data_IF_663143591153
#
_entry.id   IF_663143591153
#
_cell.length_a   1.000
_cell.length_b   1.000
_cell.length_c   1.000
_cell.angle_alpha   90.00
_cell.angle_beta   90.00
_cell.angle_gamma   90.00
#
_symmetry.space_group_name_H-M   'P 1'
#
loop_
_entity.id
_entity.type
_entity.pdbx_description
1 polymer ?
#
# COMPACT_ATOMS: atom_id res chain seq x y z
N UNK A 1 12.66 -7.69 -8.12
CA UNK A 1 12.75 -6.14 -8.74
C UNK A 1 11.37 -5.27 -8.71
N UNK A 2 11.21 -4.34 -8.54
CA UNK A 2 10.01 -3.46 -8.64
C UNK A 2 10.93 -2.09 -9.62
N UNK A 3 10.05 -2.20 -10.20
CA UNK A 3 10.26 -0.53 -11.49
C UNK A 3 8.86 0.10 -11.41
N UNK A 4 9.12 1.53 -10.99
CA UNK A 4 7.72 2.15 -11.15
C UNK A 4 8.16 3.08 -12.01
N UNK A 5 7.40 2.59 -13.23
CA UNK A 5 6.99 3.42 -14.02
C UNK A 5 6.34 4.99 -14.31
N UNK A 6 6.86 6.31 -13.69
CA UNK A 6 6.33 7.66 -14.18
C UNK A 6 4.78 7.52 -13.22
N UNK A 7 4.97 7.35 -11.46
CA UNK A 7 3.99 7.11 -10.87
C UNK A 7 2.12 6.63 -10.98
N UNK A 8 2.71 5.61 -12.12
CA UNK A 8 1.41 5.15 -13.28
C UNK A 8 1.15 3.77 -13.40
N UNK A 9 2.40 2.68 -13.05
CA UNK A 9 2.32 1.39 -12.96
C UNK A 9 3.49 1.05 -12.65
N UNK A 10 3.46 -0.38 -11.79
CA UNK A 10 4.66 -0.83 -11.07
C UNK A 10 4.86 -2.15 -11.77
N UNK A 11 6.19 -2.37 -12.03
CA UNK A 11 6.57 -3.71 -12.79
C UNK A 11 7.12 -4.73 -12.27
N UNK A 12 7.16 -5.92 -12.07
CA UNK A 12 7.83 -6.78 -11.14
C UNK A 12 8.10 -7.56 -12.27
N UNK A 13 9.63 -7.74 -11.75
CA UNK A 13 10.35 -8.55 -12.79
C UNK A 13 11.36 -9.52 -11.66
N UNK A 14 10.81 -10.80 -11.94
CA UNK A 14 12.03 -11.61 -11.29
C UNK A 14 12.62 -12.73 -11.53
N UNK A 15 14.24 -12.06 -11.10
CA UNK A 15 15.56 -13.19 -11.67
C UNK A 15 14.95 -14.17 -11.99
N UNK A 16 15.21 -14.62 -13.24
CA UNK A 16 15.13 -16.21 -14.30
C UNK A 16 14.09 -16.36 -14.70
N UNK A 17 13.20 -15.63 -14.40
CA UNK A 17 12.08 -15.53 -15.72
C UNK A 17 11.57 -14.65 -16.47
N UNK A 18 11.40 -14.45 -17.88
CA UNK A 18 11.48 -14.32 -18.91
C UNK A 18 10.05 -13.23 -18.94
N UNK A 19 9.41 -13.16 -18.43
CA UNK A 19 7.97 -12.41 -18.21
C UNK A 19 8.38 -11.32 -16.70
N UNK A 20 7.88 -10.00 -17.25
CA UNK A 20 7.50 -9.27 -16.37
C UNK A 20 5.97 -9.35 -16.30
N UNK A 21 5.21 -9.00 -14.71
CA UNK A 21 3.87 -8.59 -14.53
C UNK A 21 3.87 -7.28 -14.16
N UNK A 22 2.66 -6.56 -14.47
CA UNK A 22 2.28 -5.29 -14.32
C UNK A 22 1.44 -5.21 -12.65
N UNK A 23 1.00 -4.33 -11.68
CA UNK A 23 0.72 -4.27 -10.38
C UNK A 23 -0.80 -3.73 -11.29
N UNK A 24 -1.11 -3.25 -12.17
CA UNK A 24 -2.25 -2.12 -12.73
C UNK A 24 -2.55 -3.13 -13.80
N UNK A 25 -3.56 -3.39 -14.73
CA UNK A 25 -4.11 -3.41 -16.32
C UNK A 25 -3.61 -2.79 -17.59
N UNK A 26 -3.32 -0.99 -16.99
CA UNK A 26 -3.49 -0.19 -18.01
C UNK A 26 -2.34 1.16 -17.03
N UNK A 27 -2.33 2.08 -18.01
CA UNK A 27 -1.66 3.16 -17.33
C UNK A 27 -2.09 4.45 -16.98
N UNK A 28 -3.70 3.88 -17.15
CA UNK A 28 -4.77 5.17 -16.83
C UNK A 28 -5.04 5.44 -15.02
N UNK A 29 -4.00 5.13 -14.71
CA UNK A 29 -3.43 5.36 -13.05
C UNK A 29 -3.08 6.29 -12.52
N UNK A 30 -2.54 7.00 -10.96
CA UNK A 30 -1.84 7.84 -10.73
C UNK A 30 -1.64 7.29 -9.50
N UNK A 31 -0.37 6.93 -9.02
CA UNK A 31 0.13 6.63 -7.91
C UNK A 31 0.15 7.70 -7.18
N UNK A 32 -0.74 8.03 -6.08
CA UNK A 32 -0.47 9.84 -5.59
C UNK A 32 0.47 9.59 -4.33
N UNK A 33 0.32 8.26 -3.91
CA UNK A 33 0.88 8.07 -2.58
C UNK A 33 1.19 6.57 -2.19
N UNK A 34 2.30 6.42 -1.64
CA UNK A 34 2.68 4.86 -1.46
C UNK A 34 4.44 4.84 -0.54
N UNK A 35 3.96 3.80 0.48
CA UNK A 35 4.62 3.77 1.98
C UNK A 35 5.57 2.61 1.35
N UNK A 36 6.65 2.22 1.69
CA UNK A 36 7.18 1.07 1.89
C UNK A 36 7.39 0.70 3.39
N UNK A 37 7.12 -0.52 3.63
CA UNK A 37 7.04 -1.34 5.10
C UNK A 37 8.15 -2.29 4.98
N UNK A 38 9.14 -1.96 6.21
CA UNK A 38 10.33 -2.35 6.17
C UNK A 38 10.13 -3.41 7.86
N UNK A 39 11.31 -4.14 7.31
CA UNK A 39 11.44 -5.16 8.86
C UNK A 39 12.37 -4.35 9.49
N UNK A 40 12.55 -3.87 11.12
CA UNK A 40 13.29 -3.44 11.45
C UNK A 40 15.14 -4.02 11.39
N UNK A 41 16.15 -3.23 11.07
CA UNK A 41 17.38 -3.64 11.14
C UNK A 41 17.73 -4.42 12.11
N UNK A 42 18.41 -6.01 11.92
CA UNK A 42 18.89 -6.42 13.05
C UNK A 42 20.54 -7.19 12.89
N UNK A 43 21.25 -6.99 13.95
CA UNK A 43 22.41 -7.32 14.19
C UNK A 43 23.35 -7.30 12.93
N UNK A 44 23.43 -6.00 12.70
CA UNK A 44 24.08 -5.63 10.90
C UNK A 44 23.68 -6.16 9.90
N UNK A 45 22.31 -6.63 9.34
CA UNK A 45 21.56 -7.16 8.44
C UNK A 45 21.12 -5.92 7.96
N UNK A 46 20.69 -5.96 6.62
CA UNK A 46 19.87 -4.58 5.83
C UNK A 46 18.51 -4.72 6.53
N UNK A 47 17.75 -3.78 6.16
CA UNK A 47 16.22 -3.97 6.18
C UNK A 47 15.69 -4.47 5.35
N UNK A 48 14.76 -5.40 5.49
CA UNK A 48 13.96 -6.32 4.54
C UNK A 48 13.12 -5.50 3.84
N UNK A 49 12.87 -5.59 2.83
CA UNK A 49 10.91 -4.51 2.64
C UNK A 49 10.16 -5.97 2.52
N UNK A 50 9.57 -5.79 3.57
CA UNK A 50 8.13 -6.77 3.77
C UNK A 50 6.73 -6.55 2.82
N UNK A 51 6.52 -5.67 2.58
CA UNK A 51 5.20 -4.75 1.87
C UNK A 51 5.53 -3.51 1.09
N UNK A 52 4.39 -3.09 0.61
CA UNK A 52 4.59 -1.90 -0.03
C UNK A 52 2.64 -1.39 -0.19
N UNK A 53 2.12 -0.46 0.38
CA UNK A 53 1.04 0.18 0.21
C UNK A 53 1.12 1.28 -0.54
N UNK A 54 0.05 1.27 -1.71
CA UNK A 54 0.22 2.93 -2.83
C UNK A 54 -1.08 2.86 -3.04
N UNK A 55 -1.54 3.92 -3.04
CA UNK A 55 -2.85 4.78 -3.40
C UNK A 55 -2.96 5.23 -4.67
N UNK A 56 -3.74 4.23 -5.53
CA UNK A 56 -4.21 4.49 -6.86
C UNK A 56 -5.39 5.20 -7.15
N UNK A 57 -4.92 5.99 -7.77
CA UNK A 57 -6.39 6.67 -8.57
C UNK A 57 -6.46 7.26 -9.62
N UNK A 58 -7.38 6.99 -10.63
CA UNK A 58 -8.07 6.91 -11.23
C UNK A 58 -7.50 8.64 -12.61
N UNK A 59 -6.93 8.37 -13.64
CA UNK A 59 -6.69 10.04 -14.32
C UNK A 59 -7.63 10.69 -14.54
N UNK A 60 -9.33 10.01 -15.07
CA UNK A 60 -10.63 10.57 -15.20
C UNK A 60 -10.93 11.20 -13.84
N UNK A 61 -11.40 12.42 -13.89
CA UNK A 61 -12.36 12.82 -12.87
C UNK A 61 -10.95 13.83 -12.56
N UNK A 62 -11.91 14.85 -10.88
CA UNK A 62 -11.12 15.63 -10.13
C UNK A 62 -10.22 15.08 -9.40
N UNK A 63 -8.60 15.52 -9.11
CA UNK A 63 -7.53 15.30 -8.36
C UNK A 63 -8.40 15.57 -7.18
N UNK A 64 -8.69 16.48 -6.67
CA UNK A 64 -9.19 16.71 -5.25
C UNK A 64 -10.54 16.14 -4.80
N UNK A 65 -10.86 15.49 -5.26
CA UNK A 65 -12.50 14.90 -4.79
C UNK A 65 -12.55 13.28 -5.08
N UNK A 66 -11.26 12.98 -5.38
CA UNK A 66 -11.50 11.34 -5.59
C UNK A 66 -11.01 10.61 -5.12
N UNK A 67 -11.49 9.94 -3.91
CA UNK A 67 -10.74 8.42 -3.53
C UNK A 67 -10.29 7.40 -4.40
N UNK A 68 -9.07 7.44 -4.22
CA UNK A 68 -8.45 6.20 -4.85
C UNK A 68 -8.49 4.80 -4.00
N UNK A 69 -7.83 3.94 -5.17
CA UNK A 69 -7.84 2.17 -4.38
C UNK A 69 -6.41 2.43 -3.78
N UNK A 70 -6.66 1.64 -2.40
CA UNK A 70 -5.90 1.69 -1.65
C UNK A 70 -5.32 0.14 -1.56
N UNK A 71 -3.78 -0.21 -2.31
CA UNK A 71 -3.90 -1.46 -2.40
C UNK A 71 -2.08 -2.07 -1.95
N UNK A 72 -2.10 -3.07 -1.27
CA UNK A 72 -1.35 -3.73 -0.44
C UNK A 72 -0.35 -4.76 -1.13
N UNK A 73 1.02 -4.85 -1.20
CA UNK A 73 1.23 -5.98 -2.31
C UNK A 73 3.05 -6.30 -1.44
N UNK A 74 3.30 -7.56 -1.80
CA UNK A 74 4.74 -8.02 -1.14
C UNK A 74 5.39 -7.72 -2.45
N UNK A 75 7.11 -8.22 -2.10
CA UNK A 75 7.81 -7.52 -3.24
C UNK A 75 7.79 -8.26 -4.23
N UNK A 76 7.19 -9.70 -4.29
CA UNK A 76 7.12 -9.97 -5.93
C UNK A 76 6.09 -9.96 -6.68
N UNK A 77 5.31 -8.69 -6.09
CA UNK A 77 3.71 -9.15 -6.60
C UNK A 77 3.02 -10.17 -6.79
N UNK A 78 3.40 -10.97 -6.15
CA UNK A 78 2.48 -12.37 -6.27
C UNK A 78 1.21 -12.57 -5.15
N UNK A 79 1.37 -11.45 -4.01
CA UNK A 79 0.52 -11.49 -3.27
C UNK A 79 -0.29 -9.60 -3.26
N UNK A 80 -1.24 -9.78 -3.95
CA UNK A 80 -1.57 -8.03 -3.96
C UNK A 80 -3.26 -7.76 -3.14
N UNK A 81 -2.95 -6.86 -1.96
CA UNK A 81 -4.37 -7.19 -1.56
C UNK A 81 -5.24 -5.77 -1.69
N UNK A 82 -6.59 -5.98 -1.95
CA UNK A 82 -7.18 -4.53 -1.90
C UNK A 82 -7.42 -3.45 -0.09
N UNK A 83 -7.07 -2.88 -0.04
CA UNK A 83 -7.32 -2.42 1.47
C UNK A 83 -8.43 -2.01 1.23
N UNK A 84 -8.59 -0.85 0.87
CA UNK A 84 -10.09 -0.20 0.43
C UNK A 84 -9.75 0.84 -0.90
N UNK A 85 -11.53 1.01 -1.39
CA UNK A 85 -11.30 0.92 -2.55
C UNK A 85 -11.88 2.71 -2.91
N UNK A 86 -12.29 3.14 -1.55
CA UNK A 86 -12.31 4.88 -1.30
C UNK A 86 -11.36 5.13 -0.37
N UNK A 87 -10.12 5.00 -0.32
CA UNK A 87 -9.10 5.48 0.35
C UNK A 87 -8.70 6.71 0.31
N UNK A 88 -7.94 7.46 0.80
CA UNK A 88 -6.96 8.67 0.75
C UNK A 88 -6.38 8.84 2.16
N UNK A 89 -4.91 9.19 1.41
CA UNK A 89 -4.25 9.52 1.96
C UNK A 89 -3.34 8.53 3.41
N UNK A 90 -2.73 7.58 2.64
CA UNK A 90 -1.73 6.98 4.03
C UNK A 90 -1.33 7.67 4.96
N UNK A 91 -1.68 7.81 6.13
CA UNK A 91 -0.99 8.73 7.05
C UNK A 91 0.41 7.74 7.44
N UNK A 92 0.25 6.29 7.95
CA UNK A 92 1.20 5.65 8.72
C UNK A 92 1.21 4.40 8.11
N UNK A 93 2.11 3.62 7.89
CA UNK A 93 2.63 2.30 7.55
C UNK A 93 3.58 1.70 9.05
N UNK A 94 3.17 0.92 9.49
CA UNK A 94 4.56 0.10 10.97
C UNK A 94 4.19 -1.06 10.85
N UNK A 95 5.23 -2.18 11.40
CA UNK A 95 5.56 -3.33 11.42
C UNK A 95 6.39 -3.38 12.48
N UNK A 96 4.72 -3.63 13.99
CA UNK A 96 5.08 -3.90 15.12
C UNK A 96 3.83 -4.98 15.67
N UNK A 97 4.65 -5.75 16.59
CA UNK A 97 3.84 -6.91 17.47
C UNK A 97 3.25 -7.69 16.62
N UNK A 98 3.96 -8.17 15.57
CA UNK A 98 3.63 -9.33 14.34
C UNK A 98 2.39 -9.32 13.39
N UNK A 99 2.18 -7.53 14.02
CA UNK A 99 0.98 -6.94 13.13
C UNK A 99 1.72 -6.14 11.28
N UNK A 100 1.36 -6.14 10.24
CA UNK A 100 1.76 -4.40 10.11
C UNK A 100 0.59 -4.27 9.48
N UNK A 101 0.33 -2.61 10.00
CA UNK A 101 -0.58 -1.94 10.14
C UNK A 101 -0.33 -0.70 9.38
N UNK A 102 -1.98 -0.33 9.02
CA UNK A 102 -1.78 0.93 7.76
C UNK A 102 -2.73 1.79 8.25
N UNK A 103 -2.68 2.97 8.44
CA UNK A 103 -3.60 4.43 8.97
C UNK A 103 -3.67 5.10 7.81
N UNK A 104 -4.97 4.87 7.17
CA UNK A 104 -5.65 6.35 5.94
C UNK A 104 -6.74 7.06 6.14
N UNK A 105 -7.37 7.22 5.22
CA UNK A 105 -8.95 7.73 5.62
C UNK A 105 -9.72 7.14 4.25
N UNK A 106 -10.74 7.22 4.92
CA UNK A 106 -11.91 6.60 4.35
C UNK A 106 -13.06 7.42 4.73
N UNK A 107 -13.95 8.17 3.68
CA UNK A 107 -15.19 8.79 4.49
C UNK A 107 -14.53 9.66 5.37
N UNK A 108 -13.89 10.82 4.97
CA UNK A 108 -13.33 11.48 5.97
C UNK A 108 -13.02 11.30 7.82
N UNK A 109 -12.82 9.80 7.54
CA UNK A 109 -12.40 9.08 9.10
C UNK A 109 -11.24 8.61 8.35
N UNK A 110 -10.28 8.19 9.96
CA UNK A 110 -9.07 7.55 9.86
C UNK A 110 -9.70 5.99 10.25
N UNK A 111 -9.07 5.44 9.41
CA UNK A 111 -8.94 3.76 9.87
C UNK A 111 -8.04 3.41 9.62
N UNK A 112 -7.39 2.41 10.76
CA UNK A 112 -6.48 1.61 11.09
C UNK A 112 -6.81 -0.30 10.86
N UNK A 113 -6.20 -0.55 10.02
CA UNK A 113 -6.72 -1.54 9.54
C UNK A 113 -4.68 -2.83 9.72
N UNK A 114 -4.88 -3.78 10.26
CA UNK A 114 -4.24 -4.74 10.60
C UNK A 114 -4.15 -6.10 9.10
N UNK A 115 -2.93 -6.58 9.10
CA UNK A 115 -2.43 -7.76 8.36
C UNK A 115 -1.51 -8.75 8.76
N UNK A 116 -1.30 -9.34 8.18
CA UNK A 116 -0.43 -10.33 8.81
C UNK A 116 0.54 -10.46 7.71
N UNK A 117 1.83 -10.11 7.77
CA UNK A 117 3.06 -9.79 7.19
C UNK A 117 3.54 -10.53 6.49
N UNK A 118 3.22 -11.90 6.79
CA UNK A 118 3.27 -12.90 5.43
C UNK A 118 2.24 -13.58 4.80
N UNK A 119 1.55 -13.43 5.07
CA UNK A 119 0.54 -13.63 3.94
C UNK A 119 -0.54 -11.90 3.38
N UNK A 120 -0.22 -11.44 3.88
CA UNK A 120 -1.11 -10.08 3.83
C UNK A 120 -2.59 -10.11 4.18
N UNK A 121 -2.88 -11.11 4.79
CA UNK A 121 -4.15 -11.53 5.29
C UNK A 121 -4.89 -10.45 5.95
N UNK A 122 -5.95 -10.12 5.72
CA UNK A 122 -6.44 -8.70 7.02
C UNK A 122 -6.75 -9.28 7.81
N UNK A 123 -6.17 -8.99 9.35
CA UNK A 123 -6.26 -9.38 10.52
C UNK A 123 -7.66 -8.65 11.28
N UNK A 124 -7.54 -7.51 11.14
CA UNK A 124 -8.91 -6.61 11.47
C UNK A 124 -8.73 -5.37 11.06
N UNK A 125 -9.77 -4.49 11.35
CA UNK A 125 -9.92 -3.42 10.56
C UNK A 125 -10.86 -2.32 12.12
N UNK A 126 -10.64 -0.77 12.20
CA UNK A 126 -10.73 0.03 13.19
C UNK A 126 -10.93 1.58 13.12
N UNK A 127 -12.51 2.10 12.62
CA UNK A 127 -12.26 3.27 12.74
C UNK A 127 -12.02 4.25 13.71
N UNK A 128 -11.12 5.43 13.58
CA UNK A 128 -10.69 6.01 14.69
C UNK A 128 -11.82 7.22 14.96
N UNK A 129 -12.25 7.37 16.36
CA UNK A 129 -12.55 8.82 16.02
C UNK A 129 -11.63 9.64 16.56
N UNK A 130 -11.51 10.92 15.87
CA UNK A 130 -10.71 11.89 15.76
C UNK A 130 -11.29 13.27 16.99
N UNK A 131 -11.45 13.61 17.62
CA UNK A 131 -11.64 14.43 18.53
C UNK A 131 -11.40 16.00 17.72
N UNK A 132 -12.08 17.03 17.61
CA UNK A 132 -11.99 18.23 17.20
C UNK A 132 -11.10 18.97 17.88
N UNK A 133 -9.67 19.52 17.12
CA UNK A 133 -9.10 20.42 17.94
C UNK A 133 -9.84 21.65 18.48
N UNK A 134 -9.91 21.89 19.86
CA UNK A 134 -10.15 23.17 20.16
C UNK A 134 -9.95 24.32 19.97
#
# INVERSE_FOLDING_TARGET
>A
MVVTLKPRNILFIEPGQKAARWLLPDNDHIMSDSSDIREAATNGNAQRMIATAVLVKSTTGSPESVSGKLLLFDPSGRTIVEVANNGRNIHLTSLSGGDLTILYERNRRLVLTAFDPGSLAKRGEQEIDVPQPK
#
